data_IF_994140583113
#
_entry.id   IF_994140583113
#
_cell.length_a   1.000
_cell.length_b   1.000
_cell.length_c   1.000
_cell.angle_alpha   90.00
_cell.angle_beta   90.00
_cell.angle_gamma   90.00
#
_symmetry.space_group_name_H-M   'P 1'
#
loop_
_entity.id
_entity.type
_entity.pdbx_description
1 polymer ?
#
# COMPACT_ATOMS: atom_id res chain seq x y z
N UNK A 1 -14.10 -59.53 -4.58
CA UNK A 1 -13.71 -58.27 -5.54
C UNK A 1 -14.61 -57.36 -4.82
N UNK A 2 -14.04 -56.76 -4.07
CA UNK A 2 -12.92 -55.86 -3.97
C UNK A 2 -13.58 -54.39 -5.65
N UNK A 3 -13.79 -53.10 -4.07
CA UNK A 3 -13.05 -52.02 -4.69
C UNK A 3 -13.65 -51.25 -6.46
N UNK A 4 -15.11 -50.23 -6.05
CA UNK A 4 -14.81 -49.09 -6.89
C UNK A 4 -15.74 -48.31 -6.03
N UNK A 5 -15.71 -48.03 -4.78
CA UNK A 5 -16.12 -46.91 -3.88
C UNK A 5 -14.87 -46.23 -3.24
N UNK A 6 -13.83 -45.96 -3.80
CA UNK A 6 -12.57 -44.69 -3.68
C UNK A 6 -12.79 -43.86 -4.71
N UNK A 7 -13.03 -42.63 -4.40
CA UNK A 7 -12.57 -41.39 -3.52
C UNK A 7 -13.34 -40.20 -4.13
N UNK A 8 -14.20 -39.75 -3.45
CA UNK A 8 -14.53 -38.61 -3.41
C UNK A 8 -14.15 -37.66 -1.98
N UNK A 9 -12.96 -37.45 -1.89
CA UNK A 9 -12.57 -36.61 -0.53
C UNK A 9 -13.44 -35.15 -1.19
N UNK A 10 -14.63 -35.14 -0.84
CA UNK A 10 -15.58 -33.95 -0.26
C UNK A 10 -14.60 -33.20 0.87
N UNK A 11 -13.46 -32.54 0.16
CA UNK A 11 -13.29 -30.84 1.42
C UNK A 11 -14.89 -30.35 1.03
N UNK A 12 -14.74 -30.49 2.19
CA UNK A 12 -16.08 -28.83 2.83
C UNK A 12 -14.75 -27.82 3.09
N UNK A 13 -14.76 -27.51 1.87
CA UNK A 13 -13.93 -26.06 1.89
C UNK A 13 -14.88 -25.25 2.75
N UNK A 14 -14.80 -24.64 3.96
CA UNK A 14 -15.28 -23.46 4.61
C UNK A 14 -15.37 -22.44 3.89
N UNK A 15 -15.76 -21.44 4.27
CA UNK A 15 -16.18 -19.86 3.45
C UNK A 15 -15.13 -19.38 3.90
N UNK A 16 -14.26 -20.10 5.50
CA UNK A 16 -12.91 -19.15 5.77
C UNK A 16 -11.65 -19.38 4.77
N UNK A 17 -11.65 -20.94 4.61
CA UNK A 17 -10.73 -21.29 3.72
C UNK A 17 -11.06 -20.76 2.53
N UNK A 18 -11.82 -20.20 1.99
CA UNK A 18 -12.02 -19.34 0.34
C UNK A 18 -11.87 -18.07 0.53
N UNK A 19 -11.82 -17.70 2.05
CA UNK A 19 -11.33 -15.87 2.07
C UNK A 19 -9.68 -16.31 2.51
N UNK A 20 -9.39 -17.04 3.17
CA UNK A 20 -7.83 -17.28 3.31
C UNK A 20 -7.20 -17.17 1.77
N UNK A 21 -7.55 -18.28 0.88
CA UNK A 21 -7.02 -18.59 -0.18
C UNK A 21 -7.07 -17.22 -0.83
N UNK A 22 -7.83 -16.45 -0.55
CA UNK A 22 -8.34 -15.30 -1.95
C UNK A 22 -6.96 -14.53 -1.26
N UNK A 23 -7.23 -14.32 -0.21
CA UNK A 23 -6.02 -12.84 0.89
C UNK A 23 -4.73 -13.65 0.06
N UNK A 24 -4.37 -14.29 0.43
CA UNK A 24 -2.53 -15.38 0.02
C UNK A 24 -2.50 -15.10 -1.30
N UNK A 25 -3.38 -15.70 -2.20
CA UNK A 25 -3.12 -14.89 -3.50
C UNK A 25 -3.26 -13.76 -3.53
N UNK A 26 -3.45 -12.76 -3.04
CA UNK A 26 -3.92 -11.60 -3.54
C UNK A 26 -2.36 -10.89 -2.45
N UNK A 27 -2.19 -11.72 -1.42
CA UNK A 27 -0.68 -10.93 -0.80
C UNK A 27 0.31 -11.50 -1.78
N UNK A 28 0.36 -12.50 -2.41
CA UNK A 28 1.34 -13.02 -3.12
C UNK A 28 1.54 -12.56 -4.76
N UNK A 29 0.52 -11.64 -5.05
CA UNK A 29 0.59 -11.35 -6.25
C UNK A 29 0.77 -9.67 -6.34
N UNK A 30 -0.29 -8.83 -5.04
CA UNK A 30 -0.37 -7.58 -5.43
C UNK A 30 0.12 -7.30 -4.01
N UNK A 31 0.94 -7.65 -3.44
CA UNK A 31 0.79 -7.34 -1.97
C UNK A 31 0.97 -5.82 -1.88
N UNK A 32 0.02 -5.43 -0.62
CA UNK A 32 -0.25 -4.13 0.24
C UNK A 32 1.04 -3.56 0.12
N UNK A 33 2.00 -2.76 -0.39
CA UNK A 33 2.85 -2.06 0.12
C UNK A 33 2.69 -0.86 0.78
N UNK A 34 3.00 -0.43 2.18
CA UNK A 34 3.06 1.19 2.76
C UNK A 34 4.30 1.44 2.03
N UNK A 35 4.00 2.93 1.50
CA UNK A 35 5.07 3.82 1.41
C UNK A 35 4.79 4.82 2.26
N UNK A 36 5.99 5.54 3.30
CA UNK A 36 6.38 6.66 3.59
C UNK A 36 6.44 7.52 2.91
N UNK A 37 5.83 8.75 2.84
CA UNK A 37 6.02 9.50 1.91
C UNK A 37 6.29 10.92 2.83
N UNK A 38 7.41 11.29 2.29
CA UNK A 38 8.14 13.03 2.89
C UNK A 38 7.32 13.91 3.01
N UNK A 39 6.69 14.49 3.71
CA UNK A 39 5.76 15.64 3.47
C UNK A 39 6.96 16.92 3.35
N UNK A 40 7.14 17.43 2.35
CA UNK A 40 8.53 18.76 2.58
C UNK A 40 7.09 19.91 2.33
N UNK A 41 7.95 20.89 3.29
CA UNK A 41 6.74 22.12 3.42
C UNK A 41 6.90 22.76 2.31
N UNK A 42 5.89 23.73 1.95
CA UNK A 42 5.71 24.09 0.73
C UNK A 42 6.89 25.06 0.06
N UNK A 43 7.22 25.01 -0.80
CA UNK A 43 8.70 26.36 -0.96
C UNK A 43 8.04 27.13 -1.79
N UNK A 44 7.75 28.57 -1.43
CA UNK A 44 7.26 29.44 -1.76
C UNK A 44 8.23 30.08 -3.32
N UNK A 45 9.16 30.11 -3.24
CA UNK A 45 10.14 30.32 -4.08
C UNK A 45 9.66 29.19 -5.53
N UNK A 46 9.23 28.10 -5.23
CA UNK A 46 8.71 27.01 -6.08
C UNK A 46 7.63 27.21 -7.30
N UNK A 47 7.76 27.85 -8.27
CA UNK A 47 6.43 28.17 -8.99
C UNK A 47 6.64 26.74 -9.94
N UNK A 48 5.67 27.61 -11.11
CA UNK A 48 5.62 26.33 -11.87
C UNK A 48 6.04 26.43 -13.43
N UNK A 49 7.19 27.79 -13.48
CA UNK A 49 7.80 27.90 -14.33
C UNK A 49 9.13 27.26 -13.87
N UNK A 50 9.84 27.43 -12.68
CA UNK A 50 10.95 26.12 -12.68
C UNK A 50 10.37 25.01 -12.69
N UNK A 51 9.20 24.47 -11.94
CA UNK A 51 8.57 23.15 -12.53
C UNK A 51 8.79 22.44 -13.83
N UNK A 52 8.25 23.62 -14.43
CA UNK A 52 8.72 23.49 -16.60
C UNK A 52 9.83 23.45 -16.97
N UNK A 53 10.92 24.26 -16.43
CA UNK A 53 12.30 24.99 -16.68
C UNK A 53 12.76 23.23 -16.24
N UNK A 54 12.62 22.40 -15.22
CA UNK A 54 13.49 21.44 -14.54
C UNK A 54 12.60 20.09 -15.44
N UNK A 55 11.47 20.21 -15.86
CA UNK A 55 11.09 19.15 -16.80
C UNK A 55 11.38 19.30 -18.40
N UNK A 56 11.92 20.37 -18.78
CA UNK A 56 12.50 20.39 -20.28
C UNK A 56 14.01 19.90 -19.56
N UNK A 57 14.37 20.68 -18.94
CA UNK A 57 16.26 19.83 -18.83
C UNK A 57 15.85 18.01 -18.34
N UNK A 58 14.95 17.22 -18.00
CA UNK A 58 14.81 15.69 -17.84
C UNK A 58 14.65 15.71 -19.13
N UNK A 59 14.08 16.14 -20.20
CA UNK A 59 13.72 16.10 -21.51
C UNK A 59 15.29 15.72 -22.24
N UNK A 60 16.07 17.00 -22.62
CA UNK A 60 17.06 17.35 -22.81
C UNK A 60 18.20 16.40 -22.16
N UNK A 61 18.51 16.09 -21.29
CA UNK A 61 19.01 15.21 -20.34
C UNK A 61 18.55 13.47 -21.66
N UNK A 62 17.64 13.16 -20.90
CA UNK A 62 17.28 12.18 -21.61
C UNK A 62 17.57 12.12 -23.05
N UNK A 63 17.37 12.92 -23.71
CA UNK A 63 18.13 13.20 -25.59
C UNK A 63 19.57 12.98 -25.46
N UNK A 64 19.93 13.41 -24.74
CA UNK A 64 21.65 13.35 -24.68
C UNK A 64 22.09 12.00 -24.12
N UNK A 65 21.37 11.14 -22.94
CA UNK A 65 21.78 9.63 -22.50
C UNK A 65 21.64 9.38 -23.71
N UNK A 66 20.54 9.65 -24.77
CA UNK A 66 20.16 8.08 -25.81
C UNK A 66 21.49 8.38 -27.21
N UNK A 67 21.47 9.53 -27.68
CA UNK A 67 21.89 10.46 -28.74
C UNK A 67 23.90 10.01 -28.45
N UNK A 68 24.31 9.98 -27.07
CA UNK A 68 25.64 10.81 -26.98
C UNK A 68 26.11 12.00 -27.46
N UNK A 69 25.51 13.00 -28.55
CA UNK A 69 26.12 14.08 -29.17
C UNK A 69 26.72 15.24 -28.02
N UNK A 70 27.75 15.99 -28.59
CA UNK A 70 28.04 17.13 -28.04
C UNK A 70 27.09 18.03 -28.05
N UNK A 71 26.32 18.56 -29.43
CA UNK A 71 25.30 19.34 -29.21
C UNK A 71 23.97 19.07 -28.13
N UNK A 72 23.92 18.05 -28.07
CA UNK A 72 22.66 17.97 -27.05
C UNK A 72 23.09 18.12 -25.36
N UNK A 73 24.58 17.89 -25.43
CA UNK A 73 25.33 17.79 -23.77
C UNK A 73 24.97 19.81 -23.79
N UNK A 74 25.47 20.64 -24.98
CA UNK A 74 25.95 21.60 -25.13
C UNK A 74 24.02 22.46 -24.43
N UNK A 75 23.05 21.48 -25.27
CA UNK A 75 21.77 21.97 -25.21
C UNK A 75 21.60 21.77 -23.30
N UNK A 76 21.59 20.47 -23.00
CA UNK A 76 21.75 20.16 -21.18
C UNK A 76 21.92 21.43 -20.93
N UNK A 77 23.97 21.71 -20.52
CA UNK A 77 24.19 22.42 -20.23
C UNK A 77 23.85 24.06 -20.26
N UNK A 78 23.56 24.50 -21.20
CA UNK A 78 22.61 25.85 -21.57
C UNK A 78 20.63 25.60 -20.22
N UNK A 79 20.54 24.56 -20.57
CA UNK A 79 19.16 24.19 -19.77
C UNK A 79 19.37 24.43 -18.09
N UNK A 80 20.56 23.77 -17.52
CA UNK A 80 20.98 24.20 -16.40
C UNK A 80 21.31 25.30 -15.93
N UNK A 81 22.08 26.20 -16.77
CA UNK A 81 21.62 27.52 -16.50
C UNK A 81 20.78 28.71 -16.52
N UNK A 82 20.04 27.82 -17.34
CA UNK A 82 18.55 28.43 -17.18
C UNK A 82 17.92 28.26 -15.81
N UNK A 83 17.85 27.04 -15.37
CA UNK A 83 17.16 26.54 -14.21
C UNK A 83 17.73 27.34 -12.75
N UNK A 84 19.17 27.46 -13.13
CA UNK A 84 20.07 28.39 -12.10
C UNK A 84 19.24 30.11 -11.92
N UNK A 85 19.43 30.31 -13.34
CA UNK A 85 18.86 31.73 -13.20
C UNK A 85 17.79 31.89 -12.46
N UNK A 86 16.48 31.13 -13.16
CA UNK A 86 15.14 31.24 -12.43
C UNK A 86 15.44 31.05 -11.06
N UNK A 87 15.82 29.83 -10.56
CA UNK A 87 16.17 30.07 -8.69
C UNK A 87 16.56 30.48 -8.31
N UNK A 88 17.46 31.48 -8.13
CA UNK A 88 18.08 32.65 -8.18
C UNK A 88 17.23 33.85 -8.04
N UNK A 89 17.00 33.77 -9.03
CA UNK A 89 15.92 34.76 -9.39
C UNK A 89 14.98 35.20 -8.58
N UNK A 90 14.01 33.72 -8.19
CA UNK A 90 12.93 33.52 -7.95
C UNK A 90 13.03 33.45 -6.03
N UNK A 91 14.16 33.09 -5.70
CA UNK A 91 14.53 32.95 -4.11
C UNK A 91 14.85 34.40 -3.70
N UNK A 92 15.38 35.58 -4.76
CA UNK A 92 16.02 36.30 -4.35
C UNK A 92 14.82 37.06 -4.09
N UNK A 93 13.50 37.16 -5.34
CA UNK A 93 12.44 37.96 -4.47
C UNK A 93 11.23 37.65 -4.13
N UNK A 94 11.07 36.27 -3.54
CA UNK A 94 10.68 36.03 -2.34
C UNK A 94 11.90 36.36 -0.61
N UNK A 95 13.12 36.41 -0.55
CA UNK A 95 13.62 37.10 0.09
C UNK A 95 13.63 38.33 0.23
N UNK A 96 13.56 38.84 -0.52
CA UNK A 96 13.52 40.22 -0.75
C UNK A 96 11.81 40.84 -0.50
N UNK A 97 11.29 39.86 -0.60
CA UNK A 97 9.72 40.49 -0.13
C UNK A 97 9.82 39.96 1.46
N UNK A 98 9.78 39.25 1.65
CA UNK A 98 10.06 38.72 3.45
C UNK A 98 10.77 39.92 3.97
N UNK A 99 11.98 40.24 3.58
CA UNK A 99 12.63 41.52 3.98
C UNK A 99 11.89 42.68 4.34
N UNK A 100 11.20 43.28 3.07
CA UNK A 100 10.27 44.13 2.83
C UNK A 100 8.73 44.34 3.82
N UNK A 101 8.48 43.12 4.09
CA UNK A 101 7.44 43.17 4.85
C UNK A 101 7.79 42.88 6.67
N UNK A 102 8.88 43.30 6.92
CA UNK A 102 9.38 43.23 8.31
C UNK A 102 9.40 44.88 8.76
N UNK A 103 8.68 44.91 9.92
CA UNK A 103 8.74 46.13 10.68
C UNK A 103 9.95 46.33 12.13
N UNK A 104 10.44 45.87 12.38
CA UNK A 104 11.18 45.75 13.26
C UNK A 104 12.87 45.38 13.32
N UNK A 105 13.67 45.70 13.65
CA UNK A 105 15.17 45.47 13.87
C UNK A 105 15.14 43.92 14.38
N UNK A 106 14.78 43.74 15.73
CA UNK A 106 14.33 42.35 15.83
C UNK A 106 13.64 41.14 14.77
N UNK A 107 12.84 41.35 14.51
CA UNK A 107 12.03 40.82 13.76
C UNK A 107 13.22 40.30 11.97
N UNK A 108 13.94 41.50 11.67
CA UNK A 108 14.89 41.21 10.62
C UNK A 108 15.79 40.41 10.84
N UNK A 109 16.50 40.04 12.12
CA UNK A 109 17.52 39.52 12.78
C UNK A 109 17.23 38.20 12.66
N UNK A 110 16.24 37.89 13.08
CA UNK A 110 15.18 36.60 13.28
C UNK A 110 14.84 35.89 11.95
N UNK A 111 14.71 36.84 10.80
CA UNK A 111 13.44 36.25 9.59
C UNK A 111 15.79 35.64 9.18
N UNK A 112 16.56 37.11 9.12
CA UNK A 112 17.51 36.59 8.48
C UNK A 112 18.06 35.47 8.96
N UNK A 113 18.07 34.86 10.17
CA UNK A 113 18.92 33.86 11.00
C UNK A 113 18.03 32.47 10.64
N UNK A 114 16.67 32.65 10.00
CA UNK A 114 15.90 31.48 9.49
C UNK A 114 16.34 31.18 8.32
N UNK A 115 16.59 32.56 7.51
CA UNK A 115 16.43 32.17 6.13
C UNK A 115 18.48 31.84 5.66
N UNK A 116 18.93 31.56 6.92
CA UNK A 116 20.59 31.16 6.53
C UNK A 116 20.64 29.64 7.18
N UNK A 117 19.62 28.98 7.84
CA UNK A 117 19.35 28.33 8.36
C UNK A 117 19.92 27.99 10.08
N UNK A 118 20.25 29.09 10.28
CA UNK A 118 20.69 28.90 12.13
C UNK A 118 19.99 28.54 13.01
N UNK A 119 18.46 27.90 12.90
CA UNK A 119 17.66 27.26 13.82
C UNK A 119 18.30 26.23 14.18
N UNK A 120 18.15 26.04 15.40
CA UNK A 120 18.77 25.54 16.71
C UNK A 120 18.21 24.89 16.73
N UNK A 121 17.20 23.72 16.16
CA UNK A 121 16.50 22.82 16.91
C UNK A 121 17.23 21.82 17.43
N UNK A 122 16.99 21.70 19.00
CA UNK A 122 17.84 20.55 19.74
C UNK A 122 17.13 19.33 19.19
N UNK A 123 18.40 18.52 18.83
CA UNK A 123 17.61 17.32 18.60
C UNK A 123 17.53 16.35 19.29
N UNK A 124 16.84 16.65 20.61
CA UNK A 124 16.40 16.18 21.22
C UNK A 124 15.09 15.14 20.91
N UNK A 125 14.54 13.69 21.49
CA UNK A 125 13.57 13.80 21.59
C UNK A 125 12.48 14.77 22.52
N UNK A 126 11.16 14.75 22.16
CA UNK A 126 10.24 15.52 23.39
C UNK A 126 10.48 14.95 24.36
N UNK A 127 10.53 15.49 25.54
CA UNK A 127 10.62 15.02 27.00
C UNK A 127 10.97 15.50 27.80
N UNK A 128 10.87 15.55 29.40
CA UNK A 128 12.17 15.81 29.82
C UNK A 128 13.37 14.43 30.10
N UNK A 129 14.73 15.22 30.54
CA UNK A 129 15.70 13.96 30.47
C UNK A 129 15.02 12.94 31.40
N UNK A 130 14.53 13.01 32.48
CA UNK A 130 14.71 11.68 33.31
C UNK A 130 13.42 10.85 33.20
N UNK A 131 12.47 11.83 32.50
CA UNK A 131 11.78 10.90 31.90
C UNK A 131 12.27 10.00 30.72
N UNK A 132 12.86 10.50 29.95
CA UNK A 132 13.59 9.55 28.86
C UNK A 132 14.28 8.79 29.40
N UNK A 133 15.17 9.03 30.53
CA UNK A 133 15.88 7.82 30.68
C UNK A 133 15.13 6.87 31.45
N UNK A 134 13.85 6.63 31.79
CA UNK A 134 12.66 5.96 32.36
C UNK A 134 12.25 4.85 31.45
N UNK A 135 11.73 5.75 30.31
CA UNK A 135 11.73 5.16 29.14
C UNK A 135 12.91 4.25 28.61
N UNK A 136 13.67 4.49 28.48
CA UNK A 136 14.63 3.65 27.89
C UNK A 136 15.25 2.60 29.05
N UNK A 137 15.04 2.40 29.99
CA UNK A 137 15.25 1.57 31.04
C UNK A 137 13.88 0.69 31.16
N UNK A 138 12.76 0.94 30.82
CA UNK A 138 11.43 0.50 30.50
C UNK A 138 11.16 -0.23 29.25
N UNK A 139 11.43 -0.05 28.45
CA UNK A 139 12.34 -0.81 26.81
C UNK A 139 12.91 -1.80 27.04
N UNK A 140 13.67 -1.92 27.81
CA UNK A 140 15.00 -2.88 28.51
C UNK A 140 14.27 -4.20 29.02
N UNK A 141 13.43 -3.69 30.00
CA UNK A 141 13.07 -4.73 30.80
C UNK A 141 11.84 -5.19 30.32
N UNK A 142 10.70 -4.71 29.47
CA UNK A 142 9.74 -5.53 28.55
C UNK A 142 10.29 -6.53 27.30
N UNK A 143 10.97 -5.97 26.97
CA UNK A 143 11.66 -7.05 25.55
C UNK A 143 12.42 -8.43 26.60
N UNK A 144 12.58 -8.47 27.86
CA UNK A 144 12.89 -9.78 28.41
C UNK A 144 11.93 -10.41 28.91
N UNK A 145 10.85 -9.70 29.40
CA UNK A 145 9.77 -10.47 29.43
C UNK A 145 8.98 -10.90 28.59
N UNK A 146 9.05 -10.17 27.20
CA UNK A 146 8.76 -10.73 26.17
C UNK A 146 8.74 -12.02 25.59
N UNK A 147 10.28 -12.29 26.13
CA UNK A 147 10.94 -13.06 25.54
C UNK A 147 10.27 -14.67 26.21
N UNK A 148 10.97 -14.42 27.47
CA UNK A 148 10.10 -15.66 28.43
C UNK A 148 8.79 -15.97 28.37
N UNK A 149 8.02 -15.06 28.23
CA UNK A 149 6.20 -15.58 27.83
C UNK A 149 6.34 -16.03 26.49
N UNK A 150 7.21 -16.10 25.10
CA UNK A 150 6.89 -16.53 23.35
C UNK A 150 7.69 -18.24 24.44
N UNK A 151 8.56 -18.31 25.07
CA UNK A 151 9.08 -19.81 25.33
C UNK A 151 7.84 -20.81 25.99
N UNK A 152 7.15 -20.08 26.98
CA UNK A 152 6.68 -21.23 28.10
C UNK A 152 5.08 -21.87 28.24
N UNK A 153 4.94 -21.96 26.67
CA UNK A 153 3.54 -22.51 26.17
C UNK A 153 3.45 -23.58 25.34
N UNK A 154 3.24 -24.92 25.81
CA UNK A 154 2.81 -26.11 25.33
C UNK A 154 2.19 -26.88 26.37
N UNK A 155 0.88 -26.52 25.68
CA UNK A 155 -0.12 -28.26 26.14
C UNK A 155 -0.81 -28.27 25.13
N UNK A 156 -1.43 -29.08 24.83
CA UNK A 156 -2.83 -28.91 23.68
C UNK A 156 -3.65 -29.82 24.47
N UNK A 157 -5.45 -29.51 24.25
CA UNK A 157 -6.00 -30.51 24.86
C UNK A 157 -7.35 -30.43 23.62
N UNK A 158 -8.04 -31.38 23.32
CA UNK A 158 -8.77 -31.67 22.16
C UNK A 158 -10.36 -31.37 22.61
N UNK A 159 -11.41 -31.16 21.38
CA UNK A 159 -12.56 -30.70 21.30
C UNK A 159 -12.97 -31.82 21.51
N UNK A 160 -14.43 -31.84 22.20
CA UNK A 160 -15.77 -32.92 22.08
C UNK A 160 -17.22 -32.04 22.15
N UNK A 161 -17.94 -32.12 21.39
CA UNK A 161 -18.97 -32.08 21.08
C UNK A 161 -19.79 -32.98 20.43
N UNK A 162 -20.39 -33.94 20.72
CA UNK A 162 -21.92 -34.61 19.87
C UNK A 162 -22.55 -33.85 19.42
N UNK A 163 -22.92 -34.00 17.98
CA UNK A 163 -24.19 -33.34 16.96
C UNK A 163 -25.91 -34.12 17.26
N UNK A 164 -26.62 -33.51 17.16
CA UNK A 164 -27.79 -33.42 17.52
C UNK A 164 -28.94 -34.26 15.91
N UNK A 165 -29.92 -34.68 16.55
CA UNK A 165 -30.80 -35.65 15.70
C UNK A 165 -31.99 -34.76 14.84
N UNK A 166 -32.13 -34.88 13.61
CA UNK A 166 -32.73 -34.48 12.75
C UNK A 166 -33.09 -34.98 11.50
N UNK A 167 -34.38 -35.06 10.94
CA UNK A 167 -35.42 -35.71 9.64
C UNK A 167 -34.00 -36.26 9.18
N UNK A 168 -34.32 -37.61 8.09
CA UNK A 168 -33.16 -38.27 7.40
C UNK A 168 -34.30 -37.90 5.85
N UNK A 169 -33.27 -36.81 4.83
CA UNK A 169 -33.75 -36.68 4.07
C UNK A 169 -33.55 -38.27 3.00
N UNK A 170 -34.58 -38.86 2.02
CA UNK A 170 -34.47 -40.09 1.37
C UNK A 170 -34.26 -40.37 0.30
N UNK A 171 -34.24 -39.62 -0.77
CA UNK A 171 -33.90 -39.69 -2.14
C UNK A 171 -33.21 -38.04 -2.56
N UNK A 172 -32.72 -38.02 -3.54
CA UNK A 172 -31.90 -36.72 -3.81
C UNK A 172 -31.98 -36.94 -5.55
N UNK A 173 -32.60 -36.33 -6.48
CA UNK A 173 -33.16 -36.13 -7.54
C UNK A 173 -31.56 -35.66 -8.56
N UNK A 174 -30.55 -36.06 -9.33
CA UNK A 174 -30.22 -35.57 -10.27
C UNK A 174 -30.40 -34.19 -11.09
N UNK A 175 -29.18 -33.22 -10.91
CA UNK A 175 -29.76 -31.85 -11.63
C UNK A 175 -28.79 -32.08 -13.06
N UNK A 176 -29.31 -31.02 -13.61
CA UNK A 176 -28.55 -31.08 -15.13
C UNK A 176 -27.76 -29.78 -15.24
N UNK A 177 -26.53 -30.34 -15.79
CA UNK A 177 -25.97 -29.07 -16.18
C UNK A 177 -26.09 -27.59 -16.74
N UNK A 178 -27.43 -28.11 -18.10
CA UNK A 178 -27.85 -26.85 -18.25
C UNK A 178 -29.12 -26.10 -16.72
N UNK A 179 -29.72 -26.84 -16.00
CA UNK A 179 -30.10 -26.31 -14.67
C UNK A 179 -29.11 -25.42 -14.34
N UNK A 180 -27.92 -26.27 -13.43
CA UNK A 180 -27.06 -25.56 -12.40
C UNK A 180 -26.85 -24.06 -13.31
N UNK A 181 -26.29 -24.17 -14.26
CA UNK A 181 -25.74 -22.96 -15.14
C UNK A 181 -27.20 -21.77 -15.03
N UNK A 182 -28.07 -22.36 -15.41
CA UNK A 182 -29.16 -21.54 -15.19
C UNK A 182 -29.36 -20.58 -14.18
N UNK A 183 -29.24 -21.70 -13.39
CA UNK A 183 -29.78 -20.71 -11.72
C UNK A 183 -28.45 -20.10 -11.13
N UNK A 184 -27.39 -20.02 -11.77
CA UNK A 184 -26.21 -19.46 -10.99
C UNK A 184 -26.12 -18.36 -12.34
N UNK A 185 -26.77 -18.09 -13.72
CA UNK A 185 -26.71 -16.96 -14.10
C UNK A 185 -27.73 -15.83 -13.39
N UNK A 186 -28.95 -16.83 -13.43
CA UNK A 186 -29.88 -16.24 -12.64
C UNK A 186 -30.05 -15.41 -11.67
N UNK A 187 -28.86 -15.94 -10.75
CA UNK A 187 -28.52 -15.29 -9.70
C UNK A 187 -28.21 -13.79 -9.84
N UNK A 188 -28.12 -13.12 -8.33
CA UNK A 188 -28.35 -11.56 -7.98
C UNK A 188 -26.83 -11.28 -8.35
N UNK A 189 -26.01 -10.40 -8.90
CA UNK A 189 -24.58 -10.21 -8.23
C UNK A 189 -24.72 -9.32 -7.65
N UNK A 190 -25.50 -9.83 -6.66
CA UNK A 190 -24.91 -8.64 -5.29
C UNK A 190 -24.17 -8.75 -4.70
N UNK A 191 -23.54 -7.49 -4.00
CA UNK A 191 -22.16 -8.10 -3.28
C UNK A 191 -22.26 -7.32 -2.35
N UNK A 192 -21.79 -7.55 -1.23
CA UNK A 192 -21.63 -6.88 0.57
C UNK A 192 -20.05 -7.06 0.82
N UNK A 193 -19.87 -6.13 1.74
CA UNK A 193 -18.75 -5.65 2.60
C UNK A 193 -18.19 -6.71 3.10
N UNK A 194 -18.96 -7.90 3.07
CA UNK A 194 -18.24 -9.55 3.49
C UNK A 194 -17.69 -10.06 2.47
N UNK A 195 -18.04 -10.23 1.10
CA UNK A 195 -17.39 -11.02 0.29
C UNK A 195 -16.28 -10.44 0.15
N UNK A 196 -15.25 -11.81 -0.05
CA UNK A 196 -13.72 -11.58 -0.40
C UNK A 196 -13.74 -11.32 -1.82
N UNK A 197 -14.54 -11.46 -2.59
CA UNK A 197 -14.68 -10.73 -4.25
C UNK A 197 -15.59 -10.71 -4.77
N UNK A 198 -15.92 -9.76 -6.08
CA UNK A 198 -17.00 -9.42 -6.03
C UNK A 198 -17.51 -10.38 -6.73
N UNK A 199 -19.57 -10.55 -6.44
CA UNK A 199 -19.80 -11.88 -6.74
C UNK A 199 -20.12 -11.84 -8.56
N UNK A 200 -20.21 -10.92 -9.14
CA UNK A 200 -19.93 -11.28 -10.66
C UNK A 200 -18.79 -11.73 -10.88
N UNK A 201 -17.52 -11.89 -10.36
CA UNK A 201 -16.30 -12.17 -10.73
C UNK A 201 -16.47 -14.25 -10.11
N UNK A 202 -16.77 -14.11 -8.84
CA UNK A 202 -17.31 -15.62 -8.23
C UNK A 202 -18.26 -16.38 -9.31
N UNK A 203 -19.35 -15.68 -10.50
CA UNK A 203 -20.19 -16.54 -11.31
C UNK A 203 -19.28 -16.88 -12.51
N UNK A 204 -18.10 -15.98 -12.97
CA UNK A 204 -17.50 -16.54 -13.95
C UNK A 204 -16.53 -17.50 -13.47
N UNK A 205 -15.77 -17.28 -12.78
CA UNK A 205 -14.70 -18.29 -11.96
C UNK A 205 -15.81 -19.85 -12.27
N UNK A 206 -16.64 -20.10 -11.62
CA UNK A 206 -17.52 -21.13 -10.86
C UNK A 206 -18.28 -21.31 -12.49
N UNK A 207 -18.73 -20.86 -13.46
CA UNK A 207 -19.25 -21.16 -14.66
C UNK A 207 -17.63 -21.72 -15.21
N UNK A 208 -16.54 -21.12 -15.34
CA UNK A 208 -15.26 -21.79 -16.93
C UNK A 208 -14.82 -22.66 -15.73
N UNK A 209 -14.74 -22.87 -14.29
CA UNK A 209 -14.50 -24.31 -13.84
C UNK A 209 -15.46 -25.49 -13.80
N UNK A 210 -16.75 -25.33 -13.58
CA UNK A 210 -17.81 -26.45 -13.95
C UNK A 210 -18.11 -26.73 -14.97
N UNK A 211 -18.05 -25.75 -15.83
CA UNK A 211 -18.90 -25.69 -17.46
C UNK A 211 -17.75 -25.40 -18.14
N UNK A 212 -16.51 -26.28 -18.41
CA UNK A 212 -15.24 -25.68 -19.73
C UNK A 212 -15.78 -25.31 -20.62
N UNK A 213 -16.64 -26.11 -21.33
CA UNK A 213 -17.35 -25.68 -22.51
C UNK A 213 -18.41 -24.63 -22.58
N UNK A 214 -19.09 -23.88 -21.85
CA UNK A 214 -19.34 -22.93 -21.70
C UNK A 214 -18.91 -21.63 -21.92
N UNK A 215 -17.07 -21.68 -21.56
CA UNK A 215 -17.08 -20.83 -22.09
C UNK A 215 -16.85 -19.59 -23.14
N UNK A 216 -17.52 -20.41 -24.25
CA UNK A 216 -17.58 -19.50 -25.57
C UNK A 216 -18.47 -18.57 -25.65
N UNK A 217 -19.42 -18.32 -24.58
CA UNK A 217 -20.61 -17.55 -23.83
C UNK A 217 -20.78 -16.51 -23.39
N UNK A 218 -19.16 -16.26 -22.58
CA UNK A 218 -18.73 -15.19 -21.60
C UNK A 218 -18.07 -13.74 -22.06
#
# INVERSE_FOLDING_TARGET
MSDAASSLSSSTISAECLVSTLRDTLDKHAPVVTRTISVRPVAPWYTLDIKEAKRKRRQTERRWRKSGLQVHRDILAHQRNIINSLIRSHKKADFTKKLEEVKTTKELFQTTDHLMGHQTSSSLPPGEDKELCNQFLLTFNNKIDNIRTFLGNDTPLPDEHEPSTGNTMTEFCYVTEEEITKYILASSPKTCDLDPIPTSLLIIIIIMKLFPSASSYL
#
